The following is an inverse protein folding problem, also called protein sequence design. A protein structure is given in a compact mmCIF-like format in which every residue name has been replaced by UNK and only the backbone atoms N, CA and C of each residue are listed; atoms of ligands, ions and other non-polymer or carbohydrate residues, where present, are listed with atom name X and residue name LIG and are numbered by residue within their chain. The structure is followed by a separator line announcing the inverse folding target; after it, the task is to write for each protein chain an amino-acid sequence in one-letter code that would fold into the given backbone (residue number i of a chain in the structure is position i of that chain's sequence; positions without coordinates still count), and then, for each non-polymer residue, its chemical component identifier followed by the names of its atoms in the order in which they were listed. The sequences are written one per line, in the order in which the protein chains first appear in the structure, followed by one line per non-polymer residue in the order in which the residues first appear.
data_IF_591244087217
#
_entry.id   IF_591244087217
#
_cell.length_a   1.000
_cell.length_b   1.000
_cell.length_c   1.000
_cell.angle_alpha   90.00
_cell.angle_beta   90.00
_cell.angle_gamma   90.00
#
_symmetry.space_group_name_H-M   'P 1'
#
loop_
_entity.id
_entity.type
_entity.pdbx_description
1 polymer ?
#
# COMPACT_ATOMS: atom_id res chain seq x y z
N UNK A 1 -11.69 4.59 12.23
CA UNK A 1 -10.97 5.78 12.38
C UNK A 1 -9.81 5.97 11.20
N UNK A 2 -10.38 6.67 10.00
CA UNK A 2 -9.23 7.21 9.00
C UNK A 2 -8.49 7.44 8.88
N UNK A 3 -8.13 8.35 10.06
CA UNK A 3 -6.95 9.24 10.22
C UNK A 3 -5.52 8.63 10.83
N UNK A 4 -5.56 6.96 10.85
CA UNK A 4 -4.33 6.14 11.68
C UNK A 4 -3.96 5.40 9.84
N UNK A 5 -5.06 5.54 8.81
CA UNK A 5 -3.82 4.79 7.15
C UNK A 5 -2.99 5.89 6.82
N UNK A 6 -1.97 5.09 6.52
CA UNK A 6 -0.71 5.28 5.96
C UNK A 6 -0.76 6.61 4.77
N UNK A 7 -1.66 6.46 3.88
CA UNK A 7 -1.89 7.44 3.04
C UNK A 7 -3.26 8.50 2.76
N UNK A 8 -3.39 8.67 4.10
CA UNK A 8 -4.62 9.79 4.96
C UNK A 8 -3.99 10.86 4.53
N UNK A 9 -5.06 11.91 4.17
CA UNK A 9 -4.81 13.40 3.92
C UNK A 9 -4.18 14.15 4.98
N UNK A 10 -4.27 13.29 6.43
CA UNK A 10 -3.27 13.61 7.43
C UNK A 10 -1.52 13.34 7.41
N UNK A 11 -1.67 12.26 7.07
CA UNK A 11 -0.28 11.74 6.60
C UNK A 11 0.24 12.36 5.33
N UNK A 12 -0.44 12.32 4.10
CA UNK A 12 -0.07 13.01 2.81
C UNK A 12 0.53 14.39 3.46
N UNK A 13 -0.32 15.37 4.10
CA UNK A 13 0.47 16.63 4.79
C UNK A 13 1.63 16.17 5.42
N UNK A 14 1.47 15.50 6.15
CA UNK A 14 3.23 15.36 6.97
C UNK A 14 4.25 14.75 5.96
N UNK A 15 3.72 14.14 5.51
CA UNK A 15 5.34 13.43 4.44
C UNK A 15 5.57 14.68 2.93
N UNK A 16 4.49 15.26 2.90
CA UNK A 16 5.06 17.03 2.09
C UNK A 16 5.72 17.56 2.61
N UNK A 17 5.89 17.81 4.30
CA UNK A 17 6.93 18.68 5.15
C UNK A 17 7.93 18.52 4.81
N UNK A 18 8.57 17.42 4.25
CA UNK A 18 9.85 16.48 4.09
C UNK A 18 10.25 15.90 2.34
N UNK A 19 9.21 15.99 1.88
CA UNK A 19 8.98 15.77 0.18
C UNK A 19 9.85 16.87 -0.80
N UNK A 20 9.79 16.55 -1.14
CA UNK A 20 10.50 17.12 -2.31
C UNK A 20 9.29 18.01 -3.41
N UNK A 21 9.50 18.73 -3.98
CA UNK A 21 8.40 19.11 -5.06
C UNK A 21 8.36 17.77 -6.23
N UNK A 22 7.31 17.56 -6.27
CA UNK A 22 6.86 16.45 -7.19
C UNK A 22 7.41 14.90 -6.69
N UNK A 23 7.64 14.79 -5.26
CA UNK A 23 7.88 13.86 -4.19
C UNK A 23 6.64 12.67 -4.61
N UNK A 24 7.62 11.69 -4.69
CA UNK A 24 6.80 10.25 -5.53
C UNK A 24 6.90 9.71 -4.15
N UNK A 25 5.01 8.98 -3.59
CA UNK A 25 5.29 8.23 -2.58
C UNK A 25 5.01 6.70 -3.16
N UNK A 26 5.96 5.74 -2.43
CA UNK A 26 5.97 4.92 -2.77
C UNK A 26 4.88 3.35 -1.78
N UNK A 27 4.26 2.83 -2.40
CA UNK A 27 3.27 2.11 -1.03
C UNK A 27 3.19 0.46 -1.80
N UNK A 28 3.80 -0.34 -1.16
CA UNK A 28 4.15 -1.61 -1.32
C UNK A 28 3.52 -2.68 -0.12
N UNK A 29 2.27 -3.31 0.00
CA UNK A 29 1.54 -3.99 0.66
C UNK A 29 0.71 -5.27 0.08
N UNK A 30 0.65 -6.31 0.95
CA UNK A 30 -0.52 -7.31 0.50
C UNK A 30 -1.59 -6.95 1.35
N UNK A 31 -2.36 -5.60 1.98
CA UNK A 31 -3.61 -5.34 2.19
C UNK A 31 -4.48 -5.24 1.03
N UNK A 32 -5.64 -5.76 0.71
CA UNK A 32 -6.34 -5.04 0.03
C UNK A 32 -7.09 -4.22 0.23
N UNK A 33 -7.48 -3.94 1.53
CA UNK A 33 -8.11 -2.50 2.36
C UNK A 33 -6.86 -1.49 2.41
N UNK A 34 -5.61 -1.43 2.83
CA UNK A 34 -4.99 -0.70 2.99
C UNK A 34 -4.31 -0.41 1.00
N UNK A 35 -4.39 -1.41 0.13
CA UNK A 35 -4.67 -1.13 -1.04
C UNK A 35 -5.64 0.06 -1.70
N UNK A 36 -6.84 -0.62 -1.91
CA UNK A 36 -7.49 -0.14 -1.91
C UNK A 36 -7.96 1.22 -1.83
N UNK A 37 -7.72 1.77 -0.40
CA UNK A 37 -7.95 2.88 0.21
C UNK A 37 -7.01 4.01 -0.64
N UNK A 38 -5.71 3.28 -0.50
CA UNK A 38 -4.66 4.19 -1.47
C UNK A 38 -5.02 4.89 -2.73
N UNK A 39 -6.06 4.00 -3.52
CA UNK A 39 -6.41 3.95 -4.94
C UNK A 39 -7.50 5.13 -4.65
N UNK A 40 -8.12 4.98 -3.95
CA UNK A 40 -9.22 6.19 -3.75
C UNK A 40 -8.59 7.31 -3.22
N UNK A 41 -7.88 7.59 -2.47
CA UNK A 41 -7.21 8.31 -2.01
C UNK A 41 -6.39 9.15 -3.12
N UNK A 42 -6.04 8.06 -3.86
CA UNK A 42 -5.11 9.21 -5.01
C UNK A 42 -6.02 9.56 -6.34
N UNK A 43 -7.03 8.71 -6.68
CA UNK A 43 -7.87 9.19 -7.77
C UNK A 43 -8.97 10.20 -6.95
N UNK A 44 -9.37 10.83 -6.08
CA UNK A 44 -10.12 11.49 -5.17
C UNK A 44 -9.50 12.90 -5.49
N UNK A 45 -7.69 12.99 -5.13
CA UNK A 45 -6.79 14.10 -4.85
C UNK A 45 -6.20 14.51 -6.46
N UNK A 46 -6.89 13.06 -7.29
CA UNK A 46 -6.35 13.50 -8.87
C UNK A 46 -4.62 13.55 -8.62
N UNK A 47 -3.93 12.66 -7.85
CA UNK A 47 -2.60 12.30 -8.25
C UNK A 47 -1.85 12.04 -8.94
N UNK A 48 -0.56 11.98 -9.89
CA UNK A 48 -0.35 11.27 -10.83
C UNK A 48 0.23 9.73 -10.42
N UNK A 49 -0.47 8.68 -10.86
CA UNK A 49 -0.18 7.60 -11.17
C UNK A 49 1.23 7.37 -11.70
N UNK A 50 2.10 7.33 -11.24
CA UNK A 50 3.70 6.43 -11.97
C UNK A 50 3.47 4.89 -12.23
N UNK A 51 3.27 4.14 -11.42
CA UNK A 51 2.58 2.70 -11.04
C UNK A 51 1.71 1.77 -10.18
N UNK A 52 1.03 0.77 -10.93
CA UNK A 52 -0.08 0.53 -10.00
C UNK A 52 -0.01 -1.16 -10.89
N UNK A 53 -0.24 -2.44 -9.27
CA UNK A 53 0.07 -3.28 -10.12
C UNK A 53 -0.91 -3.91 -8.29
N UNK A 54 -1.79 -5.38 -8.93
CA UNK A 54 -2.42 -5.77 -7.51
C UNK A 54 -1.66 -7.33 -7.31
N UNK A 55 -0.13 -7.31 -8.38
CA UNK A 55 0.03 -8.63 -8.25
C UNK A 55 1.47 -7.94 -8.90
N UNK A 56 2.44 -7.81 -7.83
CA UNK A 56 3.38 -7.30 -7.95
C UNK A 56 4.44 -8.10 -8.88
N UNK A 57 4.62 -9.12 -7.86
CA UNK A 57 5.80 -10.61 -8.17
C UNK A 57 5.21 -10.73 -9.42
N UNK A 58 4.19 -11.31 -10.13
CA UNK A 58 3.49 -11.55 -11.55
C UNK A 58 3.27 -10.57 -12.44
N UNK A 59 4.12 -9.09 -12.33
CA UNK A 59 3.97 -7.91 -13.18
C UNK A 59 5.11 -7.30 -13.72
N UNK A 60 4.99 -6.76 -14.86
CA UNK A 60 6.26 -6.05 -15.59
C UNK A 60 7.09 -4.82 -14.97
N UNK A 61 6.15 -4.44 -13.84
CA UNK A 61 6.90 -3.46 -12.89
C UNK A 61 8.03 -3.72 -12.29
N UNK A 62 8.09 -5.41 -11.60
CA UNK A 62 8.65 -5.94 -11.11
C UNK A 62 10.64 -5.65 -11.35
N UNK A 63 11.25 -5.06 -10.65
CA UNK A 63 12.83 -5.09 -10.79
C UNK A 63 13.37 -5.14 -9.72
N UNK A 64 14.61 -5.20 -9.30
CA UNK A 64 15.56 -5.14 -8.52
C UNK A 64 15.02 -4.67 -6.82
N UNK A 65 14.70 -3.33 -7.02
CA UNK A 65 14.84 -2.94 -5.99
C UNK A 65 13.29 -3.25 -5.41
N UNK A 66 12.67 -3.81 -6.12
CA UNK A 66 10.79 -4.03 -5.80
C UNK A 66 11.25 -5.27 -5.72
N UNK A 67 12.17 -6.18 -6.07
CA UNK A 67 12.39 -7.79 -5.31
C UNK A 67 12.31 -7.80 -3.78
N UNK A 68 13.15 -6.80 -3.49
CA UNK A 68 13.80 -6.86 -1.99
C UNK A 68 12.15 -7.29 -1.35
N UNK A 69 12.61 -8.29 -0.63
CA UNK A 69 11.17 -8.94 -0.02
C UNK A 69 11.62 -8.90 1.71
N UNK A 70 10.08 -8.40 2.27
CA UNK A 70 9.85 -8.00 3.60
C UNK A 70 9.77 -10.06 4.15
N UNK A 71 10.32 -10.36 5.57
CA UNK A 71 10.04 -11.44 5.96
C UNK A 71 8.22 -11.57 6.33
N UNK A 72 7.55 -10.96 6.37
CA UNK A 72 6.10 -10.80 6.14
C UNK A 72 5.79 -11.29 5.10
N UNK A 73 6.01 -10.93 3.83
CA UNK A 73 6.19 -10.46 2.34
C UNK A 73 6.11 -12.28 2.46
N UNK A 74 6.88 -12.75 2.24
CA UNK A 74 7.40 -14.38 1.98
C UNK A 74 6.18 -15.24 2.82
N UNK A 75 5.53 -15.03 4.16
CA UNK A 75 4.77 -15.79 4.71
C UNK A 75 3.38 -15.44 3.87
N UNK A 76 3.47 -14.57 3.17
CA UNK A 76 1.98 -14.11 2.37
C UNK A 76 1.62 -14.66 1.37
N UNK A 77 2.96 -14.60 0.42
CA UNK A 77 3.36 -15.25 -0.67
C UNK A 77 3.10 -16.87 -0.46
N UNK A 78 3.76 -17.67 0.87
CA UNK A 78 3.44 -18.71 1.06
C UNK A 78 2.24 -19.30 1.02
N UNK A 79 1.18 -17.78 1.23
CA UNK A 79 -0.33 -18.74 1.23
C UNK A 79 -1.08 -18.37 0.21
N UNK A 80 -0.40 -17.74 -1.07
CA UNK A 80 -0.64 -17.40 -1.94
C UNK A 80 -1.60 -16.03 -1.90
N UNK A 81 -1.32 -15.63 -1.51
CA UNK A 81 -2.14 -13.87 -0.96
C UNK A 81 -0.54 -13.01 -1.79
N UNK A 82 -1.68 -12.33 -3.13
CA UNK A 82 -0.83 -11.13 -4.05
C UNK A 82 0.17 -10.01 -3.01
N UNK A 83 1.31 -9.52 -3.58
CA UNK A 83 1.69 -8.23 -3.01
C UNK A 83 1.48 -7.01 -4.01
N UNK A 84 0.38 -5.86 -3.39
CA UNK A 84 0.12 -4.93 -4.04
C UNK A 84 1.12 -4.07 -3.78
N UNK A 85 1.34 -3.16 -5.13
CA UNK A 85 2.24 -2.09 -5.90
C UNK A 85 1.61 -0.30 -5.82
N UNK A 86 1.68 0.43 -5.71
CA UNK A 86 1.61 1.46 -5.78
C UNK A 86 2.44 2.92 -5.83
N UNK A 87 2.64 3.66 -6.67
CA UNK A 87 3.51 4.84 -6.78
C UNK A 87 2.97 5.77 -7.55
N UNK A 88 2.76 7.00 -6.42
CA UNK A 88 2.03 7.84 -7.16
C UNK A 88 2.77 9.44 -6.70
N UNK A 89 3.00 10.28 -7.80
CA UNK A 89 3.03 11.60 -7.13
C UNK A 89 1.74 12.82 -6.85
N UNK A 90 2.97 13.69 -5.74
CA UNK A 90 2.08 14.48 -5.13
C UNK A 90 1.74 15.86 -5.58
N UNK A 91 1.12 16.53 -5.72
CA UNK A 91 1.45 18.03 -5.80
C UNK A 91 1.40 18.90 -4.87
N UNK A 92 1.62 19.96 -4.44
CA UNK A 92 1.95 20.58 -3.09
C UNK A 92 0.75 21.97 -3.65
N UNK A 93 -0.41 21.63 -4.33
CA UNK A 93 -1.47 22.44 -4.03
C UNK A 93 -2.80 21.47 -3.04
N UNK A 94 -3.52 22.43 -2.12
CA UNK A 94 -4.01 21.92 -1.05
C UNK A 94 -5.47 22.83 -1.17
N UNK A 95 -6.41 22.32 -0.38
CA UNK A 95 -6.79 21.26 0.79
C UNK A 95 -6.44 19.91 -0.42
N UNK A 96 -6.33 19.00 0.60
CA UNK A 96 -6.35 17.09 -0.19
C UNK A 96 -7.96 16.96 0.82
N UNK A 97 -8.73 16.00 -0.28
CA UNK A 97 -9.80 15.61 0.22
C UNK A 97 -9.74 14.16 0.69
N UNK A 98 -10.68 13.94 1.70
CA UNK A 98 -10.46 12.54 2.18
C UNK A 98 -11.72 11.79 1.61
N UNK A 99 -11.22 10.32 0.60
CA UNK A 99 -12.38 9.87 0.03
C UNK A 99 -13.40 9.43 0.98
N UNK A 100 -14.44 8.98 0.22
CA UNK A 100 -15.79 8.39 1.47
C UNK A 100 -16.04 7.05 0.56
N UNK A 101 -15.19 6.41 1.10
CA UNK A 101 -15.30 4.64 0.84
C UNK A 101 -15.43 3.90 1.89
N UNK A 102 -16.45 3.24 1.97
CA UNK A 102 -16.14 1.89 2.50
C UNK A 102 -15.39 0.43 1.68
N UNK A 103 -14.62 0.52 2.54
CA UNK A 103 -13.57 -0.55 1.74
C UNK A 103 -13.98 -2.34 3.12
N UNK A 104 -13.79 -2.98 2.82
CA UNK A 104 -13.93 -4.03 3.76
C UNK A 104 -12.65 -4.52 4.35
N UNK A 105 -12.43 -4.93 5.62
CA UNK A 105 -11.12 -5.05 5.98
C UNK A 105 -10.44 -6.69 5.84
N UNK A 106 -9.04 -6.72 5.61
CA UNK A 106 -8.76 -7.83 5.14
C UNK A 106 -8.89 -8.76 6.54
N UNK A 107 -9.42 -10.01 6.16
CA UNK A 107 -9.75 -11.23 7.36
C UNK A 107 -8.56 -11.71 8.19
N UNK A 108 -7.39 -11.69 7.24
CA UNK A 108 -6.14 -12.13 7.47
C UNK A 108 -5.03 -11.12 8.56
N UNK A 109 -4.52 -12.25 9.40
CA UNK A 109 -3.71 -11.21 10.32
C UNK A 109 -2.17 -11.63 10.82
N UNK A 110 -1.18 -10.76 10.31
CA UNK A 110 0.14 -11.03 10.91
C UNK A 110 0.89 -11.86 11.46
N UNK A 111 1.39 -12.88 12.03
CA UNK A 111 1.23 -13.84 12.60
C UNK A 111 3.03 -13.06 13.39
N UNK A 112 3.29 -13.13 14.37
CA UNK A 112 4.92 -12.29 14.89
C UNK A 112 5.66 -13.37 14.37
N UNK A 113 7.11 -12.99 14.50
CA UNK A 113 8.34 -13.19 13.93
C UNK A 113 8.51 -15.15 14.55
N UNK A 114 8.25 -14.92 16.18
CA UNK A 114 7.76 -16.00 16.89
C UNK A 114 6.71 -16.92 16.68
N UNK A 115 5.51 -16.96 15.86
CA UNK A 115 4.54 -17.46 15.89
C UNK A 115 4.91 -18.74 15.23
N UNK A 116 4.64 -19.79 15.56
CA UNK A 116 4.83 -21.40 14.57
C UNK A 116 3.96 -21.38 13.84
N UNK A 117 4.44 -21.58 12.80
CA UNK A 117 3.56 -21.88 11.20
C UNK A 117 2.69 -23.29 11.88
N UNK A 118 1.67 -23.34 12.10
CA UNK A 118 0.59 -24.15 11.96
C UNK A 118 0.04 -24.48 11.03
N UNK A 119 0.91 -25.20 9.74
CA UNK A 119 0.65 -25.29 8.85
C UNK A 119 -1.16 -26.40 9.22
N UNK A 120 -2.33 -25.57 8.94
CA UNK A 120 -3.32 -26.62 8.71
C UNK A 120 -3.12 -28.11 7.70
N UNK A 121 -2.63 -29.41 8.19
CA UNK A 121 -2.67 -30.40 7.27
C UNK A 121 -3.93 -31.21 6.95
N UNK A 122 -4.14 -30.93 5.81
CA UNK A 122 -5.56 -31.71 5.01
C UNK A 122 -4.60 -33.18 5.04
#
# INVERSE_FOLDING_TARGET
KTNRRLTSTNFISKYKKFLTNNGIIHLKTDSNFQFGYTCAMVEKNNFDVIAKTDNLYNSELLNEKLNIRTYYENQWLERGLTIKYIAFRIHKNEPYVEPDVKIEKDDYRSFGRNAVNIQQDE
#
